data_IF_940222231451
#
_entry.id   IF_940222231451
#
_cell.length_a   1.000
_cell.length_b   1.000
_cell.length_c   1.000
_cell.angle_alpha   90.00
_cell.angle_beta   90.00
_cell.angle_gamma   90.00
#
_symmetry.space_group_name_H-M   'P 1'
#
loop_
_entity.id
_entity.type
_entity.pdbx_description
1 polymer ?
#
# COMPACT_ATOMS: atom_id res chain seq x y z
N UNK A 1 7.29 -18.50 -13.22
CA UNK A 1 7.00 -16.94 -13.39
C UNK A 1 5.45 -17.32 -13.04
N UNK A 2 4.62 -18.34 -13.04
CA UNK A 2 3.39 -19.15 -12.49
C UNK A 2 3.21 -18.67 -10.84
N UNK A 3 3.92 -19.46 -10.30
CA UNK A 3 4.17 -18.82 -8.80
C UNK A 3 3.73 -17.26 -8.19
N UNK A 4 5.14 -16.79 -9.15
CA UNK A 4 4.52 -15.21 -9.12
C UNK A 4 3.12 -14.63 -9.33
N UNK A 5 2.92 -14.63 -10.50
CA UNK A 5 1.61 -14.55 -10.72
C UNK A 5 0.92 -15.30 -9.31
N UNK A 6 0.36 -16.32 -9.07
CA UNK A 6 -0.21 -16.91 -8.05
C UNK A 6 -0.38 -15.63 -6.66
N UNK A 7 0.60 -15.70 -6.50
CA UNK A 7 1.43 -14.56 -4.77
C UNK A 7 0.74 -13.45 -4.97
N UNK A 8 0.98 -12.68 -6.78
CA UNK A 8 -0.04 -11.34 -6.74
C UNK A 8 -1.10 -11.32 -6.75
N UNK A 9 -1.87 -12.65 -7.65
CA UNK A 9 -2.90 -12.36 -7.45
C UNK A 9 -3.41 -12.42 -6.10
N UNK A 10 -3.11 -13.58 -4.87
CA UNK A 10 -3.11 -13.58 -3.48
C UNK A 10 -3.10 -12.18 -2.92
N UNK A 11 -2.15 -11.93 -3.54
CA UNK A 11 -1.63 -10.18 -2.74
C UNK A 11 -2.75 -9.39 -2.91
N UNK A 12 -3.29 -9.55 -4.36
CA UNK A 12 -4.17 -8.17 -4.89
C UNK A 12 -5.61 -8.40 -4.18
N UNK A 13 -6.05 -9.89 -3.41
CA UNK A 13 -7.17 -10.10 -3.00
C UNK A 13 -7.20 -9.75 -1.56
N UNK A 14 -6.28 -10.59 -1.07
CA UNK A 14 -5.81 -9.96 0.82
C UNK A 14 -5.71 -8.72 1.02
N UNK A 15 -4.98 -7.83 0.36
CA UNK A 15 -5.13 -6.52 0.31
C UNK A 15 -6.44 -5.34 0.15
N UNK A 16 -7.11 -6.22 -1.12
CA UNK A 16 -8.11 -5.60 -1.09
C UNK A 16 -9.24 -6.11 -0.05
N UNK A 17 -9.26 -6.81 0.88
CA UNK A 17 -10.12 -7.78 2.11
C UNK A 17 -9.62 -6.78 2.99
N UNK A 18 -8.59 -6.74 3.15
CA UNK A 18 -7.92 -5.85 4.35
C UNK A 18 -8.27 -4.27 4.49
N UNK A 19 -7.94 -3.36 3.08
CA UNK A 19 -8.36 -2.50 3.11
C UNK A 19 -10.22 -2.08 3.32
N UNK A 20 -11.20 -3.23 3.11
CA UNK A 20 -12.91 -3.09 3.11
C UNK A 20 -12.97 -3.38 4.84
N UNK A 21 -12.39 -4.72 5.42
CA UNK A 21 -12.39 -4.89 6.47
C UNK A 21 -11.78 -2.96 7.91
N UNK A 22 -10.61 -3.06 7.04
CA UNK A 22 -9.98 -1.58 7.88
C UNK A 22 -11.09 -0.61 7.82
N UNK A 23 -11.93 0.09 6.46
CA UNK A 23 -12.71 0.85 6.17
C UNK A 23 -13.65 0.73 7.21
N UNK A 24 -14.33 -0.53 6.91
CA UNK A 24 -16.00 -0.75 7.62
C UNK A 24 -15.29 -0.33 9.39
N UNK A 25 -14.12 -0.57 10.19
CA UNK A 25 -13.73 -0.54 11.33
C UNK A 25 -13.89 0.68 11.22
N UNK A 26 -13.31 1.48 11.01
CA UNK A 26 -13.19 3.15 10.52
C UNK A 26 -14.17 3.72 10.64
N UNK A 27 -15.55 3.40 10.05
CA UNK A 27 -16.98 3.38 9.98
C UNK A 27 -17.48 3.42 11.15
N UNK A 28 -17.29 2.42 11.75
CA UNK A 28 -17.92 1.67 13.26
C UNK A 28 -16.95 2.36 14.99
N UNK A 29 -15.60 2.81 14.29
CA UNK A 29 -14.82 3.35 15.37
C UNK A 29 -13.97 4.77 15.34
N UNK A 30 -12.88 4.75 14.94
CA UNK A 30 -11.97 5.96 14.00
C UNK A 30 -10.93 4.73 13.23
N UNK A 31 -10.54 5.46 12.55
CA UNK A 31 -9.30 5.75 11.27
C UNK A 31 -8.30 5.15 12.14
N UNK A 32 -7.65 5.56 12.92
CA UNK A 32 -6.51 5.19 14.10
C UNK A 32 -6.79 3.97 14.80
N UNK A 33 -8.08 3.68 15.45
CA UNK A 33 -8.22 2.45 15.49
C UNK A 33 -8.20 1.74 14.84
N UNK A 34 -8.91 1.70 13.58
CA UNK A 34 -8.87 0.63 12.37
C UNK A 34 -7.27 0.63 11.84
N UNK A 35 -5.74 1.10 11.66
CA UNK A 35 -4.84 1.15 11.99
C UNK A 35 -3.51 0.37 13.10
N UNK A 36 -4.25 1.11 14.35
CA UNK A 36 -3.95 -0.21 15.10
C UNK A 36 -4.38 -1.17 15.07
N UNK A 37 -5.32 -1.76 15.17
CA UNK A 37 -5.82 -3.09 14.73
C UNK A 37 -4.73 -3.89 13.71
N UNK A 38 -4.90 -3.57 12.49
CA UNK A 38 -4.49 -3.80 11.61
C UNK A 38 -2.71 -4.21 11.93
N UNK A 39 -1.95 -3.82 12.46
CA UNK A 39 -0.84 -3.04 12.50
C UNK A 39 -0.79 -4.30 13.93
N UNK A 40 -1.35 -4.54 15.00
CA UNK A 40 -1.30 -5.30 16.04
C UNK A 40 -1.55 -7.20 15.81
N UNK A 41 -2.47 -6.51 14.49
CA UNK A 41 -2.46 -8.18 14.11
C UNK A 41 -1.82 -8.61 12.73
N UNK A 42 -1.25 -8.26 12.19
CA UNK A 42 -0.22 -7.89 11.34
C UNK A 42 0.86 -8.19 12.20
N UNK A 43 1.68 -7.47 13.45
CA UNK A 43 2.68 -7.65 13.76
C UNK A 43 2.71 -9.05 14.78
N UNK A 44 1.30 -9.29 15.36
CA UNK A 44 1.37 -11.04 15.65
C UNK A 44 1.93 -11.67 15.08
N UNK A 45 1.14 -11.86 13.59
CA UNK A 45 1.17 -12.50 12.94
C UNK A 45 2.37 -12.71 11.70
N UNK A 46 3.16 -11.68 11.45
CA UNK A 46 4.10 -12.01 11.16
C UNK A 46 5.73 -12.17 12.06
N UNK A 47 5.28 -12.24 13.73
CA UNK A 47 6.05 -12.54 14.73
C UNK A 47 5.94 -14.34 14.77
N UNK A 48 4.64 -14.72 14.76
CA UNK A 48 4.78 -16.48 14.84
C UNK A 48 4.96 -16.50 13.71
N UNK A 49 5.35 -16.15 12.37
CA UNK A 49 5.53 -16.82 11.02
C UNK A 49 7.01 -16.96 11.55
N UNK A 50 7.35 -15.38 11.71
CA UNK A 50 8.90 -15.71 11.69
C UNK A 50 9.72 -15.85 12.72
N UNK A 51 9.06 -17.03 13.69
CA UNK A 51 9.42 -17.90 15.25
C UNK A 51 9.20 -19.28 14.12
N UNK A 52 8.22 -19.44 13.91
CA UNK A 52 8.04 -20.54 13.12
C UNK A 52 9.19 -21.11 12.15
N UNK A 53 9.24 -19.62 11.07
CA UNK A 53 10.86 -19.80 9.85
C UNK A 53 11.98 -20.14 10.29
N UNK A 54 12.04 -19.48 11.51
CA UNK A 54 13.23 -19.19 12.37
C UNK A 54 14.24 -17.81 11.42
N UNK A 55 13.41 -16.66 11.03
CA UNK A 55 13.74 -15.90 10.37
C UNK A 55 13.27 -14.41 11.56
N UNK A 56 12.66 -14.25 12.43
CA UNK A 56 12.25 -13.31 13.47
C UNK A 56 13.43 -12.00 13.63
N UNK A 57 14.75 -12.44 13.78
CA UNK A 57 15.89 -11.62 13.07
C UNK A 57 16.76 -11.99 12.31
N UNK A 58 16.42 -11.36 11.24
CA UNK A 58 17.25 -11.24 10.33
C UNK A 58 18.85 -10.97 10.19
N UNK A 59 19.87 -11.36 9.87
CA UNK A 59 21.49 -10.85 10.04
C UNK A 59 21.44 -9.55 9.43
N UNK A 60 22.56 -8.54 10.09
CA UNK A 60 22.08 -7.33 9.70
C UNK A 60 20.97 -6.21 10.14
N UNK A 61 20.23 -7.16 10.92
CA UNK A 61 19.01 -6.66 11.49
C UNK A 61 19.76 -4.76 12.39
N UNK A 62 20.71 -5.09 13.25
CA UNK A 62 21.16 -4.19 14.32
C UNK A 62 21.49 -3.25 13.28
N UNK A 63 22.62 -3.67 12.05
CA UNK A 63 23.56 -2.43 11.70
C UNK A 63 22.81 -1.89 10.40
N UNK A 64 21.49 -2.19 10.54
CA UNK A 64 20.43 -1.06 9.29
C UNK A 64 20.53 0.36 9.94
N UNK A 65 20.51 0.89 9.15
CA UNK A 65 20.68 2.69 9.65
C UNK A 65 18.92 2.73 10.41
N UNK A 66 18.82 3.67 11.15
CA UNK A 66 17.85 4.01 11.86
C UNK A 66 16.12 4.27 11.32
N UNK A 67 16.80 4.99 10.05
CA UNK A 67 15.63 5.25 9.31
C UNK A 67 15.33 4.40 8.03
N UNK A 68 15.77 2.59 8.43
CA UNK A 68 14.83 2.05 7.54
C UNK A 68 13.54 1.23 8.94
N UNK A 69 13.43 1.49 9.99
CA UNK A 69 12.64 1.57 10.77
C UNK A 69 11.60 1.76 10.92
N UNK A 70 11.62 3.32 9.94
CA UNK A 70 10.34 4.38 9.93
C UNK A 70 9.28 3.43 9.14
N UNK A 71 9.80 2.42 7.99
CA UNK A 71 9.06 2.39 6.98
C UNK A 71 7.16 1.66 8.25
N UNK A 72 7.27 1.34 9.39
CA UNK A 72 6.22 1.07 10.87
C UNK A 72 5.27 2.19 10.73
N UNK A 73 5.85 3.18 10.55
CA UNK A 73 5.25 4.74 11.24
C UNK A 73 4.62 5.21 10.10
N UNK A 74 5.33 4.83 8.70
CA UNK A 74 4.21 5.40 7.64
C UNK A 74 3.73 4.45 7.05
N UNK A 75 3.76 3.15 7.49
CA UNK A 75 2.72 2.19 7.27
C UNK A 75 1.28 2.70 8.33
N UNK A 76 1.59 3.02 9.53
CA UNK A 76 0.47 3.28 10.22
C UNK A 76 -0.08 4.57 9.74
N UNK A 77 0.25 5.62 9.23
CA UNK A 77 -0.51 6.66 8.22
C UNK A 77 -0.87 6.26 7.29
N UNK A 78 -0.14 5.72 6.32
CA UNK A 78 -1.02 4.90 5.17
C UNK A 78 -2.15 4.06 5.60
N UNK A 79 -1.92 3.35 6.14
CA UNK A 79 -3.42 2.40 6.99
C UNK A 79 -4.41 3.17 7.67
N UNK A 80 -4.29 4.61 8.16
CA UNK A 80 -5.12 5.22 8.49
C UNK A 80 -5.98 6.07 7.91
N UNK A 81 -4.98 6.81 7.01
CA UNK A 81 -5.31 7.68 5.81
C UNK A 81 -6.47 6.52 4.93
N UNK A 82 -5.64 6.27 4.36
CA UNK A 82 -6.39 5.09 3.77
C UNK A 82 -7.94 4.36 4.02
N UNK A 83 -8.10 3.81 5.49
CA UNK A 83 -9.17 3.68 6.52
C UNK A 83 -10.03 4.64 6.30
N UNK A 84 -9.84 6.17 6.36
CA UNK A 84 -10.44 6.81 6.53
C UNK A 84 -11.12 7.57 5.15
N UNK A 85 -10.04 7.86 4.16
CA UNK A 85 -10.59 7.63 2.62
C UNK A 85 -11.88 6.65 2.71
N UNK A 86 -11.54 5.53 3.06
CA UNK A 86 -12.54 4.42 2.18
C UNK A 86 -13.73 4.44 2.91
N UNK A 87 -13.82 5.09 4.45
CA UNK A 87 -15.38 5.59 4.97
C UNK A 87 -15.80 6.85 4.37
N UNK A 88 -15.64 7.71 3.52
CA UNK A 88 -15.57 8.87 2.96
C UNK A 88 -16.31 8.72 1.55
N UNK A 89 -15.18 8.09 0.90
CA UNK A 89 -15.76 8.47 -0.74
C UNK A 89 -15.45 6.54 -1.28
N UNK A 90 -15.54 5.83 -0.22
CA UNK A 90 -15.59 4.64 -1.12
C UNK A 90 -14.42 3.80 -1.19
N UNK A 91 -13.78 2.16 -1.25
CA UNK A 91 -12.83 1.62 -1.36
C UNK A 91 -12.71 1.56 -2.76
N UNK A 92 -13.33 1.58 -3.76
CA UNK A 92 -12.98 2.07 -5.09
C UNK A 92 -12.18 3.29 -5.46
N UNK A 93 -12.87 4.09 -5.18
CA UNK A 93 -12.37 5.74 -5.95
C UNK A 93 -11.12 6.02 -4.55
N UNK A 94 -10.63 5.17 -3.09
CA UNK A 94 -9.48 5.26 -2.73
C UNK A 94 -8.83 4.51 -3.09
N UNK A 95 -8.74 3.07 -3.73
CA UNK A 95 -8.10 2.40 -4.42
C UNK A 95 -7.25 3.32 -5.48
N UNK A 96 -8.28 3.83 -6.19
CA UNK A 96 -7.60 4.61 -7.44
C UNK A 96 -7.11 5.41 -7.60
N UNK A 97 -7.20 6.27 -6.44
CA UNK A 97 -5.97 7.59 -5.71
C UNK A 97 -4.77 6.76 -5.04
N UNK A 98 -4.97 6.01 -4.36
CA UNK A 98 -3.44 5.45 -4.26
C UNK A 98 -2.51 4.54 -5.54
N UNK A 99 -3.33 4.16 -6.13
CA UNK A 99 -2.51 3.46 -7.96
C UNK A 99 -2.52 4.75 -7.95
N UNK A 100 -3.28 5.98 -8.63
CA UNK A 100 -2.27 6.95 -9.34
C UNK A 100 -1.48 7.86 -8.37
N UNK A 101 -0.96 7.66 -7.12
CA UNK A 101 -0.38 8.68 -6.39
C UNK A 101 1.00 7.84 -6.36
N UNK A 102 0.84 6.36 -6.15
CA UNK A 102 2.33 5.36 -6.35
C UNK A 102 2.68 5.35 -7.96
N UNK A 103 1.87 5.97 -9.02
CA UNK A 103 2.32 5.58 -10.29
C UNK A 103 3.26 7.13 -10.52
N UNK A 104 2.25 8.10 -9.93
CA UNK A 104 3.31 9.22 -10.01
C UNK A 104 4.42 9.14 -9.83
N UNK A 105 4.25 8.75 -8.53
CA UNK A 105 5.39 9.15 -7.47
C UNK A 105 6.63 7.91 -7.85
N UNK A 106 6.51 6.76 -8.38
CA UNK A 106 7.50 5.70 -9.63
C UNK A 106 8.18 6.61 -10.62
N UNK A 107 7.18 7.09 -11.02
CA UNK A 107 7.84 8.29 -12.31
C UNK A 107 8.97 9.51 -11.59
N UNK A 108 8.42 9.99 -10.30
CA UNK A 108 9.33 10.80 -10.04
C UNK A 108 10.67 10.32 -9.32
N UNK A 109 10.22 8.95 -8.83
CA UNK A 109 11.43 8.34 -8.45
C UNK A 109 13.00 8.02 -9.61
N UNK A 110 11.93 7.67 -10.49
CA UNK A 110 13.06 7.27 -11.69
C UNK A 110 13.49 8.21 -12.04
N UNK A 111 12.76 9.53 -12.46
CA UNK A 111 13.47 10.91 -12.65
C UNK A 111 15.05 11.36 -11.51
N UNK A 112 14.37 11.30 -10.36
CA UNK A 112 15.43 11.55 -9.07
C UNK A 112 16.84 10.52 -9.18
N UNK A 113 16.58 9.28 -9.84
CA UNK A 113 17.17 8.10 -10.02
C UNK A 113 18.25 8.24 -10.78
N UNK A 114 17.89 9.13 -11.94
CA UNK A 114 18.09 8.81 -13.22
C UNK A 114 18.48 7.71 -13.95
N UNK A 115 17.23 6.93 -13.78
CA UNK A 115 16.87 6.19 -14.51
C UNK A 115 16.24 6.10 -15.97
N UNK A 116 17.54 5.52 -16.54
CA UNK A 116 17.39 5.00 -18.24
C UNK A 116 16.68 5.03 -19.14
N UNK A 117 15.04 4.89 -18.87
CA UNK A 117 14.11 4.17 -19.48
C UNK A 117 13.83 6.08 -20.12
N UNK A 118 12.23 5.45 -20.94
CA UNK A 118 12.06 6.59 -21.74
C UNK A 118 11.01 7.48 -20.30
N UNK A 119 11.36 8.49 -19.99
CA UNK A 119 10.83 9.20 -19.14
C UNK A 119 9.60 9.68 -19.66
N UNK A 120 9.66 10.05 -21.22
CA UNK A 120 8.22 10.55 -21.91
C UNK A 120 7.20 10.21 -22.22
N UNK A 121 7.33 8.67 -21.80
CA UNK A 121 6.88 7.35 -21.95
C UNK A 121 6.14 7.01 -21.09
N UNK A 122 6.61 7.27 -19.82
CA UNK A 122 5.97 6.71 -18.51
C UNK A 122 5.22 8.12 -18.05
N UNK A 123 5.71 9.09 -18.18
CA UNK A 123 4.59 10.17 -18.39
C UNK A 123 3.48 10.17 -19.16
N UNK A 124 3.42 9.59 -20.27
CA UNK A 124 2.34 9.59 -20.92
C UNK A 124 1.54 8.24 -20.48
N UNK A 125 1.68 7.39 -19.85
CA UNK A 125 1.24 6.32 -19.38
C UNK A 125 0.51 6.93 -17.97
N UNK A 126 1.14 7.55 -17.19
CA UNK A 126 0.96 8.22 -16.10
C UNK A 126 -0.57 9.03 -16.20
N UNK A 127 0.09 9.99 -17.47
CA UNK A 127 -1.36 10.57 -17.66
C UNK A 127 -2.48 9.92 -18.42
N UNK A 128 -2.79 8.64 -18.74
CA UNK A 128 -3.60 7.90 -19.49
C UNK A 128 -4.07 6.94 -18.39
N UNK A 129 -3.53 6.88 -17.50
CA UNK A 129 -4.14 6.16 -16.33
C UNK A 129 -4.92 7.12 -15.12
N UNK A 130 -4.42 8.72 -14.91
CA UNK A 130 -5.39 9.29 -14.68
C UNK A 130 -6.26 10.42 -14.97
N UNK A 131 -6.48 9.87 -16.03
CA UNK A 131 -7.55 10.29 -17.51
C UNK A 131 -8.47 9.59 -17.02
N UNK A 132 -8.23 8.00 -17.13
CA UNK A 132 -8.72 6.79 -17.25
C UNK A 132 -9.67 6.65 -15.38
N UNK A 133 -9.41 6.97 -14.76
CA UNK A 133 -9.61 7.33 -13.26
C UNK A 133 -10.85 8.52 -13.15
N UNK A 134 -10.44 9.47 -13.70
CA UNK A 134 -11.45 11.09 -13.65
C UNK A 134 -12.39 10.71 -14.73
N UNK A 135 -12.26 9.55 -15.87
CA UNK A 135 -13.44 9.29 -16.46
C UNK A 135 -14.51 7.83 -15.86
N UNK A 136 -13.88 7.39 -14.82
CA UNK A 136 -14.47 6.31 -14.25
C UNK A 136 -14.96 7.29 -13.13
N UNK A 137 -14.83 8.16 -12.19
CA UNK A 137 -15.15 9.00 -11.42
C UNK A 137 -16.35 9.87 -11.38
N UNK A 138 -16.57 10.14 -12.76
CA UNK A 138 -17.37 10.83 -13.45
C UNK A 138 -19.27 10.69 -13.37
N UNK A 139 -19.09 8.72 -13.56
CA UNK A 139 -20.18 8.37 -13.52
C UNK A 139 -21.28 8.07 -12.50
N UNK A 140 -20.88 8.64 -11.49
CA UNK A 140 -21.56 8.38 -10.32
C UNK A 140 -22.12 9.74 -9.84
#
# INVERSE_FOLDING_TARGET
>A
MTNAILFALLAGILVSLSRQLNGRLALSTSALIASFWNHAVGFAVLTILGLIIGGLWPQGALDAPWYAYLGGMIGVVFVASGSWLIARIGAVNTAMLVIGGQMVFGVLLDLVRGAGGNLVMSFIGVAMIIAGMALTQKRD
#
